data_IF_312871298480
#
_entry.id   IF_312871298480
#
_cell.length_a   1.000
_cell.length_b   1.000
_cell.length_c   1.000
_cell.angle_alpha   90.00
_cell.angle_beta   90.00
_cell.angle_gamma   90.00
#
_symmetry.space_group_name_H-M   'P 1'
#
loop_
_entity.id
_entity.type
_entity.pdbx_description
1 polymer ?
#
# COMPACT_ATOMS: atom_id res chain seq x y z
N UNK A 1 -18.76 17.38 1.64
CA UNK A 1 -18.68 18.69 2.02
C UNK A 1 -19.56 19.64 1.63
N UNK A 2 -19.83 20.57 2.47
CA UNK A 2 -20.95 21.59 1.31
C UNK A 2 -20.06 22.88 1.15
N UNK A 3 -19.39 22.86 0.57
CA UNK A 3 -18.65 24.14 0.28
C UNK A 3 -18.79 25.76 0.67
N UNK A 4 -17.95 26.64 0.93
CA UNK A 4 -18.75 28.26 1.06
C UNK A 4 -16.99 28.93 1.43
N UNK A 5 -17.00 29.81 0.93
CA UNK A 5 -15.60 30.79 0.65
C UNK A 5 -16.19 32.04 1.58
N UNK A 6 -17.37 31.81 2.52
CA UNK A 6 -18.08 32.92 3.27
C UNK A 6 -17.72 32.93 4.75
N UNK A 7 -16.57 33.17 4.90
CA UNK A 7 -15.69 32.60 6.25
C UNK A 7 -15.12 34.19 7.13
N UNK A 8 -15.51 33.70 8.79
CA UNK A 8 -15.46 34.93 9.27
C UNK A 8 -14.22 34.25 10.86
N UNK A 9 -13.56 34.97 11.10
CA UNK A 9 -13.14 34.69 12.32
C UNK A 9 -13.08 35.62 13.32
N UNK A 10 -13.18 35.36 14.63
CA UNK A 10 -13.18 36.16 15.87
C UNK A 10 -11.83 36.21 16.54
N UNK A 11 -11.87 37.13 17.17
CA UNK A 11 -10.74 37.27 18.23
C UNK A 11 -10.63 35.51 19.45
N UNK A 12 -9.52 35.51 19.94
CA UNK A 12 -9.65 34.10 20.88
C UNK A 12 -10.18 34.67 22.15
N UNK A 13 -11.16 33.93 22.32
CA UNK A 13 -12.11 34.08 23.29
C UNK A 13 -10.93 33.43 24.32
N UNK A 14 -10.93 34.58 25.74
CA UNK A 14 -10.99 33.77 27.15
C UNK A 14 -11.33 33.46 27.91
N UNK A 15 -11.71 32.23 28.82
CA UNK A 15 -12.76 32.10 29.97
C UNK A 15 -12.21 32.83 31.18
N UNK A 16 -12.81 33.44 31.90
CA UNK A 16 -12.67 33.81 32.82
C UNK A 16 -12.52 32.34 33.95
N UNK A 17 -11.58 32.41 35.40
CA UNK A 17 -11.82 31.11 36.31
C UNK A 17 -13.02 31.39 36.44
N UNK A 18 -13.55 29.57 37.10
CA UNK A 18 -14.63 29.46 38.04
C UNK A 18 -15.14 29.85 39.08
N UNK A 19 -16.37 29.91 39.41
CA UNK A 19 -16.36 30.33 40.82
C UNK A 19 -15.77 30.47 42.16
N UNK A 20 -14.80 29.19 42.05
CA UNK A 20 -13.81 28.94 42.88
C UNK A 20 -12.83 28.99 42.70
N UNK A 21 -12.33 30.50 41.48
CA UNK A 21 -11.20 30.72 41.36
C UNK A 21 -10.00 29.62 40.50
N UNK A 22 -10.55 28.46 40.09
CA UNK A 22 -10.06 27.33 39.37
C UNK A 22 -9.98 27.90 37.83
N UNK A 23 -8.69 27.75 37.20
CA UNK A 23 -8.27 27.66 35.78
C UNK A 23 -9.24 26.68 35.83
N UNK A 24 -9.99 26.97 34.18
CA UNK A 24 -10.62 25.76 33.59
C UNK A 24 -9.52 25.16 32.73
N UNK A 25 -9.77 24.09 32.58
CA UNK A 25 -8.60 23.14 31.75
C UNK A 25 -8.76 23.39 30.26
N UNK A 26 -9.40 24.20 29.69
CA UNK A 26 -9.60 25.18 27.77
C UNK A 26 -10.01 26.08 27.93
N UNK A 27 -9.55 27.11 28.36
CA UNK A 27 -9.46 28.31 28.62
C UNK A 27 -9.84 29.56 27.17
N UNK A 28 -8.83 29.21 26.27
CA UNK A 28 -9.15 30.13 25.32
C UNK A 28 -9.57 29.25 24.30
N UNK A 29 -10.81 30.37 23.27
CA UNK A 29 -11.22 29.65 21.99
C UNK A 29 -11.43 29.89 21.37
N UNK A 30 -11.47 29.41 20.06
CA UNK A 30 -11.27 29.69 19.13
C UNK A 30 -12.62 29.84 18.00
N UNK A 31 -13.14 30.69 17.77
CA UNK A 31 -14.51 31.34 17.17
C UNK A 31 -14.66 31.28 15.79
N UNK A 32 -15.45 30.93 14.54
CA UNK A 32 -15.27 31.52 13.64
C UNK A 32 -16.78 30.84 12.84
N UNK A 33 -17.32 31.77 11.62
CA UNK A 33 -18.70 31.28 11.16
C UNK A 33 -18.02 30.79 9.93
N UNK A 34 -18.87 30.00 8.96
CA UNK A 34 -19.06 29.31 7.40
C UNK A 34 -20.61 28.98 7.05
N UNK A 35 -20.36 30.16 6.24
CA UNK A 35 -21.88 29.94 5.20
C UNK A 35 -23.25 30.29 6.61
N UNK A 36 -22.62 31.53 7.43
CA UNK A 36 -23.94 31.45 8.73
C UNK A 36 -23.95 30.71 9.79
N UNK A 37 -23.49 29.93 9.58
CA UNK A 37 -23.39 28.53 10.94
C UNK A 37 -21.73 29.05 11.99
N UNK A 38 -22.33 29.03 13.33
CA UNK A 38 -20.90 29.11 14.36
C UNK A 38 -20.58 28.13 14.45
N UNK A 39 -19.11 28.00 14.70
CA UNK A 39 -17.70 27.00 15.06
C UNK A 39 -17.25 27.29 16.46
N UNK A 40 -16.76 26.51 17.15
CA UNK A 40 -15.99 26.92 18.11
C UNK A 40 -15.20 25.84 18.47
N UNK A 41 -14.42 26.06 18.99
CA UNK A 41 -13.16 25.21 19.29
C UNK A 41 -12.39 25.43 20.67
N UNK A 42 -12.02 25.01 21.55
CA UNK A 42 -11.04 25.45 22.96
C UNK A 42 -9.50 24.52 23.20
N UNK A 43 -8.54 25.62 23.82
CA UNK A 43 -7.38 25.09 23.93
C UNK A 43 -7.37 25.37 25.49
N UNK A 44 -6.03 24.68 25.55
CA UNK A 44 -5.52 24.54 27.05
C UNK A 44 -4.65 25.46 26.89
N UNK A 45 -3.59 26.08 26.26
CA UNK A 45 -3.08 27.45 26.06
C UNK A 45 -3.12 28.43 24.91
N UNK A 46 -2.90 29.74 24.86
CA UNK A 46 -3.64 30.50 24.31
C UNK A 46 -2.51 30.36 22.48
N UNK A 47 -1.16 30.32 23.15
CA UNK A 47 -0.02 29.64 21.76
C UNK A 47 -0.89 28.73 20.63
N UNK A 48 -1.63 27.40 21.63
CA UNK A 48 -2.30 26.17 20.82
C UNK A 48 -3.70 26.82 20.37
N UNK A 49 -4.32 27.77 20.32
CA UNK A 49 -5.71 28.93 20.22
C UNK A 49 -4.78 29.42 19.16
N UNK A 50 -3.72 30.00 19.04
CA UNK A 50 -3.12 31.15 18.16
C UNK A 50 -2.75 30.21 16.69
N UNK A 51 -2.23 29.40 16.96
CA UNK A 51 -1.67 28.19 15.85
C UNK A 51 -2.63 27.91 15.18
N UNK A 52 -3.90 27.19 15.90
CA UNK A 52 -5.23 26.67 15.30
C UNK A 52 -5.70 27.62 14.31
N UNK A 53 -6.13 28.58 15.03
CA UNK A 53 -6.53 29.60 14.24
C UNK A 53 -5.95 30.77 13.21
N UNK A 54 -4.72 30.42 12.82
CA UNK A 54 -3.17 31.05 12.05
C UNK A 54 -3.51 29.91 10.88
N UNK A 55 -3.70 28.59 11.23
CA UNK A 55 -4.39 27.58 9.78
C UNK A 55 -5.38 27.82 9.39
N UNK A 56 -6.48 28.18 10.15
CA UNK A 56 -7.88 29.02 9.52
C UNK A 56 -8.18 29.56 8.57
N UNK A 57 -6.81 30.83 9.07
CA UNK A 57 -6.29 31.82 7.98
C UNK A 57 -6.16 32.06 7.24
N UNK A 58 -4.99 31.13 7.21
CA UNK A 58 -4.10 30.75 6.47
C UNK A 58 -4.48 29.92 5.06
N UNK A 59 -5.66 29.07 5.55
CA UNK A 59 -6.65 28.64 4.38
C UNK A 59 -7.43 29.09 3.48
N UNK A 60 -7.82 30.19 4.21
CA UNK A 60 -8.61 31.40 4.01
C UNK A 60 -8.28 32.17 3.21
N UNK A 61 -6.96 32.45 3.45
CA UNK A 61 -5.92 33.62 2.37
C UNK A 61 -5.77 32.71 1.31
N UNK A 62 -5.37 31.16 1.46
CA UNK A 62 -5.48 30.49 0.03
C UNK A 62 -6.72 30.18 -0.85
N UNK A 63 -7.69 30.80 -0.50
CA UNK A 63 -8.66 30.52 -1.41
C UNK A 63 -9.34 29.05 -1.13
N UNK A 64 -8.72 28.64 -0.11
CA UNK A 64 -9.32 26.88 -0.05
C UNK A 64 -11.36 27.55 0.59
N UNK A 65 -12.22 26.50 0.13
CA UNK A 65 -13.26 26.51 0.51
C UNK A 65 -13.84 25.68 1.74
N UNK A 66 -14.58 26.09 2.74
CA UNK A 66 -14.67 25.99 4.08
C UNK A 66 -15.90 25.05 4.22
N UNK A 67 -16.33 23.63 4.76
CA UNK A 67 -17.27 22.85 5.05
C UNK A 67 -18.57 23.68 6.13
N UNK A 68 -19.60 23.80 5.23
CA UNK A 68 -20.44 24.86 6.83
C UNK A 68 -20.60 23.81 7.34
N UNK A 69 -20.81 22.67 7.55
CA UNK A 69 -21.27 21.41 8.61
C UNK A 69 -20.12 21.52 10.36
N UNK A 70 -18.85 21.21 9.17
CA UNK A 70 -17.64 20.90 9.84
C UNK A 70 -17.27 22.14 10.47
N UNK A 71 -17.32 23.26 9.74
CA UNK A 71 -16.17 24.71 9.67
C UNK A 71 -14.98 24.11 9.35
N UNK A 72 -14.45 22.91 8.82
CA UNK A 72 -13.09 23.51 8.57
C UNK A 72 -12.59 23.88 6.91
N UNK A 73 -11.59 23.96 7.02
CA UNK A 73 -11.36 24.21 4.95
C UNK A 73 -11.15 22.98 4.65
N UNK A 74 -10.74 23.11 3.23
CA UNK A 74 -10.89 21.81 2.54
C UNK A 74 -10.21 20.72 2.77
N UNK A 75 -8.50 21.71 2.68
CA UNK A 75 -7.60 20.69 3.32
C UNK A 75 -7.77 20.31 4.86
N UNK A 76 -7.82 20.80 5.84
CA UNK A 76 -8.21 20.25 7.01
C UNK A 76 -9.50 19.18 7.31
N UNK A 77 -10.35 19.30 6.48
CA UNK A 77 -11.79 18.25 5.76
C UNK A 77 -11.12 17.04 5.73
N UNK A 78 -10.61 17.52 4.68
CA UNK A 78 -9.68 16.21 3.62
C UNK A 78 -9.13 15.37 5.07
N UNK A 79 -7.78 15.92 5.79
CA UNK A 79 -7.40 15.45 6.45
C UNK A 79 -7.75 14.66 7.67
N UNK A 80 -9.05 14.94 7.90
CA UNK A 80 -9.80 14.65 9.33
C UNK A 80 -10.48 13.06 8.85
N UNK A 81 -10.87 13.22 7.34
CA UNK A 81 -11.76 12.19 7.12
C UNK A 81 -11.03 11.22 6.28
N UNK A 82 -9.85 11.54 6.44
CA UNK A 82 -8.84 10.58 5.53
C UNK A 82 -9.09 9.13 5.77
N UNK A 83 -9.23 8.10 4.84
CA UNK A 83 -9.16 7.09 5.35
C UNK A 83 -7.80 6.44 5.82
N UNK A 84 -7.96 5.42 6.29
CA UNK A 84 -6.60 4.68 6.52
C UNK A 84 -5.77 4.01 5.02
N UNK A 85 -4.69 4.06 5.62
CA UNK A 85 -3.72 3.11 4.68
C UNK A 85 -4.46 2.07 4.28
N UNK A 86 -4.98 1.00 5.41
CA UNK A 86 -5.08 -0.25 4.95
C UNK A 86 -6.62 -0.07 4.14
N UNK A 87 -7.52 0.76 4.29
CA UNK A 87 -8.79 0.83 3.57
C UNK A 87 -8.49 1.42 2.36
N UNK A 88 -7.71 2.43 2.04
CA UNK A 88 -7.12 2.71 0.57
C UNK A 88 -6.68 1.42 -0.16
N UNK A 89 -5.82 0.73 0.71
CA UNK A 89 -5.57 -0.55 -0.03
C UNK A 89 -6.57 -1.54 -0.40
N UNK A 90 -7.79 -2.20 0.52
CA UNK A 90 -8.57 -2.33 0.06
C UNK A 90 -9.34 -2.18 -0.94
N UNK A 91 -9.66 -0.63 -1.46
CA UNK A 91 -11.11 -0.37 -1.98
C UNK A 91 -9.80 0.06 -3.38
N UNK A 92 -8.55 0.45 -3.50
CA UNK A 92 -7.73 0.25 -4.40
C UNK A 92 -7.77 -1.50 -5.21
N UNK A 93 -7.39 -2.09 -4.01
CA UNK A 93 -7.73 -4.03 -4.71
C UNK A 93 -8.52 -4.07 -4.91
N UNK A 94 -9.57 -3.48 -4.55
CA UNK A 94 -11.31 -4.75 -4.63
C UNK A 94 -11.90 -3.88 -6.34
N UNK A 95 -10.93 -2.25 -6.69
CA UNK A 95 -10.88 -1.78 -8.05
C UNK A 95 -10.44 -2.03 -9.70
N UNK A 96 -9.31 -2.80 -8.73
CA UNK A 96 -8.48 -3.65 -10.25
C UNK A 96 -8.19 -5.28 -10.00
N UNK A 97 -8.99 -5.59 -9.44
CA UNK A 97 -9.22 -7.09 -8.84
C UNK A 97 -9.59 -7.76 -10.09
N UNK A 98 -10.62 -6.88 -10.67
CA UNK A 98 -11.11 -8.08 -11.83
C UNK A 98 -10.38 -7.93 -13.09
N UNK A 99 -9.33 -6.80 -13.95
CA UNK A 99 -8.73 -6.83 -14.78
C UNK A 99 -7.29 -7.62 -14.63
N UNK A 100 -7.12 -7.57 -13.24
CA UNK A 100 -5.31 -8.27 -13.20
C UNK A 100 -5.38 -9.96 -13.12
N UNK A 101 -3.94 -9.75 -13.81
CA UNK A 101 -3.82 -11.46 -13.69
C UNK A 101 -3.37 -11.86 -12.18
N UNK A 102 -2.99 -12.98 -12.31
CA UNK A 102 -3.22 -14.02 -10.70
C UNK A 102 -1.81 -13.25 -10.29
N UNK A 103 -0.93 -13.47 -10.84
CA UNK A 103 0.73 -12.80 -10.80
C UNK A 103 0.80 -11.18 -10.29
N UNK A 104 0.24 -10.51 -10.47
CA UNK A 104 0.20 -9.24 -10.35
C UNK A 104 -0.69 -9.10 -9.07
N UNK A 105 -1.53 -9.58 -8.69
CA UNK A 105 -2.76 -9.81 -7.77
C UNK A 105 -1.63 -10.06 -6.73
N UNK A 106 -0.77 -10.99 -7.14
CA UNK A 106 0.04 -11.34 -5.73
C UNK A 106 0.95 -10.56 -5.34
N UNK A 107 2.01 -9.63 -6.06
CA UNK A 107 2.60 -8.75 -5.93
C UNK A 107 1.96 -7.75 -5.58
N UNK A 108 1.04 -7.25 -5.57
CA UNK A 108 0.23 -5.86 -5.15
C UNK A 108 -0.09 -6.06 -3.53
N UNK A 109 -1.01 -7.21 -3.38
CA UNK A 109 -1.07 -7.94 -2.32
C UNK A 109 0.09 -7.85 -0.94
N UNK A 110 1.24 -8.73 -1.69
CA UNK A 110 2.14 -8.85 -0.93
C UNK A 110 3.03 -6.96 -0.50
N UNK A 111 2.93 -6.62 -1.55
CA UNK A 111 3.60 -5.34 -1.50
C UNK A 111 3.24 -4.57 -0.56
N UNK A 112 1.28 -4.79 -0.35
CA UNK A 112 0.56 -3.59 0.42
C UNK A 112 0.65 -4.16 1.42
N UNK A 113 0.76 -5.60 1.94
CA UNK A 113 0.40 -6.09 3.13
C UNK A 113 2.05 -5.16 4.11
N UNK A 114 3.33 -5.27 3.41
CA UNK A 114 4.42 -4.59 4.01
C UNK A 114 3.88 -3.45 4.42
N UNK A 115 3.34 -2.38 3.53
CA UNK A 115 3.43 -1.12 3.43
C UNK A 115 2.10 -0.87 4.53
N UNK A 116 1.37 -2.09 4.66
CA UNK A 116 0.22 -1.59 5.92
C UNK A 116 0.65 -1.67 7.30
N UNK A 117 1.48 -3.50 7.09
CA UNK A 117 2.48 -3.33 8.58
C UNK A 117 3.49 -2.56 8.98
N UNK A 118 3.91 -1.50 7.94
CA UNK A 118 5.38 -0.73 8.21
C UNK A 118 4.01 1.29 9.06
N UNK A 119 3.53 0.85 8.51
CA UNK A 119 2.57 1.69 9.05
C UNK A 119 1.18 1.91 9.51
N UNK A 120 1.28 1.10 10.60
CA UNK A 120 0.53 1.17 12.25
C UNK A 120 0.86 2.41 13.25
N UNK A 121 -0.11 2.64 14.24
CA UNK A 121 0.33 3.56 15.17
C UNK A 121 1.35 3.06 16.16
N UNK A 122 1.10 1.31 15.92
CA UNK A 122 2.02 0.19 17.63
C UNK A 122 2.06 -0.70 16.23
N UNK A 123 3.14 -1.28 17.19
CA UNK A 123 3.37 -2.67 16.57
C UNK A 123 2.22 -4.15 17.55
N UNK A 124 1.85 -4.81 16.29
CA UNK A 124 0.87 -5.86 17.23
C UNK A 124 1.64 -7.10 18.09
N UNK A 125 0.95 -7.36 19.31
CA UNK A 125 1.38 -8.52 20.03
C UNK A 125 1.16 -9.39 19.61
N UNK A 126 1.79 -9.53 18.25
CA UNK A 126 1.57 -11.04 17.60
C UNK A 126 3.11 -11.54 16.17
N UNK A 127 3.24 -12.59 16.01
CA UNK A 127 4.14 -12.80 15.80
C UNK A 127 3.18 -12.17 13.97
N UNK A 128 5.09 -11.20 13.43
CA UNK A 128 4.98 -10.62 12.53
C UNK A 128 4.65 -11.42 11.13
N UNK A 129 5.13 -12.28 11.29
CA UNK A 129 4.61 -13.61 10.05
C UNK A 129 3.16 -14.14 9.68
N UNK A 130 2.50 -14.09 10.89
CA UNK A 130 1.23 -14.20 11.47
C UNK A 130 0.77 -12.97 10.93
N UNK A 131 0.66 -12.30 11.41
CA UNK A 131 0.03 -10.53 10.46
C UNK A 131 0.41 -10.34 9.20
N UNK A 132 1.58 -10.97 8.86
CA UNK A 132 1.33 -10.94 7.27
C UNK A 132 0.73 -11.81 6.32
N UNK A 133 0.10 -13.16 7.29
CA UNK A 133 -0.48 -14.05 6.59
C UNK A 133 -1.66 -13.46 6.32
N UNK A 134 -2.01 -13.03 7.48
CA UNK A 134 -4.09 -12.47 7.95
C UNK A 134 -3.84 -11.06 6.65
N UNK A 135 -3.06 -10.14 6.46
CA UNK A 135 -3.28 -9.44 5.79
C UNK A 135 -2.99 -9.95 4.47
N UNK A 136 -2.38 -10.62 3.77
CA UNK A 136 -2.27 -11.41 2.65
C UNK A 136 -3.33 -12.25 2.26
N UNK A 137 -4.22 -13.06 2.73
CA UNK A 137 -4.94 -14.36 2.39
C UNK A 137 -6.86 -13.78 2.93
N UNK A 138 -6.40 -12.97 3.95
CA UNK A 138 -7.84 -12.60 4.76
C UNK A 138 -8.42 -11.38 4.53
N UNK A 139 -7.40 -10.13 5.04
CA UNK A 139 -8.16 -8.48 5.23
C UNK A 139 -7.18 -7.89 3.63
N UNK A 140 -6.51 -8.49 2.47
CA UNK A 140 -6.41 -6.97 1.74
C UNK A 140 -7.14 -7.90 0.40
N UNK A 141 -7.73 -8.91 0.04
CA UNK A 141 -8.06 -8.90 -1.10
C UNK A 141 -9.20 -9.63 -0.86
N UNK A 142 -10.18 -8.78 -2.04
CA UNK A 142 -11.60 -8.32 -2.31
C UNK A 142 -12.27 -9.79 -1.63
N UNK A 143 -13.63 -9.44 -0.89
CA UNK A 143 -14.30 -10.54 -0.64
C UNK A 143 -14.58 -12.14 -1.19
N UNK A 144 -14.13 -11.54 -2.93
CA UNK A 144 -14.43 -12.98 -3.86
C UNK A 144 -13.01 -13.57 -3.90
N UNK A 145 -12.04 -13.47 -3.28
CA UNK A 145 -10.47 -14.16 -2.74
C UNK A 145 -10.21 -14.43 -1.53
N UNK A 146 -10.77 -13.28 -0.91
CA UNK A 146 -10.51 -13.58 0.99
C UNK A 146 -10.66 -14.62 1.57
N UNK A 147 -9.74 -15.58 2.19
CA UNK A 147 -9.97 -17.12 3.11
C UNK A 147 -10.90 -16.84 4.08
N UNK A 148 -11.66 -17.66 4.32
CA UNK A 148 -12.38 -17.82 5.73
C UNK A 148 -11.29 -17.25 7.05
N UNK A 149 -11.42 -16.37 7.44
CA UNK A 149 -10.53 -16.32 8.68
C UNK A 149 -10.21 -17.38 9.80
N UNK A 150 -9.46 -17.84 10.53
CA UNK A 150 -9.51 -18.43 11.96
C UNK A 150 -9.99 -17.28 12.67
N UNK A 151 -10.07 -17.79 14.29
CA UNK A 151 -10.50 -16.90 14.95
C UNK A 151 -9.45 -16.01 15.63
N UNK A 152 -8.52 -16.90 15.03
CA UNK A 152 -7.25 -15.84 15.41
C UNK A 152 -6.85 -14.38 14.70
N UNK A 153 -6.71 -14.75 13.16
CA UNK A 153 -6.83 -13.93 12.35
C UNK A 153 -7.79 -13.16 12.05
N UNK A 154 -8.88 -13.24 12.75
CA UNK A 154 -10.53 -12.42 12.75
C UNK A 154 -9.72 -11.29 13.63
N UNK A 155 -9.14 -11.40 14.71
CA UNK A 155 -9.29 -10.96 16.05
C UNK A 155 -7.47 -9.91 15.48
N UNK A 156 -6.49 -10.03 14.89
CA UNK A 156 -5.90 -9.61 14.07
C UNK A 156 -6.50 -9.06 12.82
N UNK A 157 -7.02 -8.91 12.13
CA UNK A 157 -8.15 -8.00 11.51
C UNK A 157 -8.45 -7.52 11.85
N UNK A 158 -9.05 -7.50 13.26
CA UNK A 158 -9.87 -6.01 13.87
C UNK A 158 -9.29 -5.04 14.09
N UNK A 159 -8.13 -5.75 15.01
CA UNK A 159 -6.84 -4.96 15.80
C UNK A 159 -5.73 -4.03 14.28
N UNK A 160 -5.88 -4.86 13.21
CA UNK A 160 -5.34 -3.82 11.95
C UNK A 160 -5.97 -2.95 11.45
N UNK A 161 -7.55 -3.07 11.43
CA UNK A 161 -8.44 -2.21 11.12
C UNK A 161 -8.54 -0.94 12.33
N UNK A 162 -8.27 -1.32 13.62
CA UNK A 162 -8.31 -0.05 14.54
C UNK A 162 -7.01 0.57 14.59
N UNK A 163 -5.60 0.06 14.11
CA UNK A 163 -4.17 0.44 14.76
C UNK A 163 -3.69 0.98 13.10
N UNK A 164 -4.52 1.01 12.38
CA UNK A 164 -3.90 1.37 10.63
C UNK A 164 -4.27 3.31 10.59
N UNK A 165 -2.96 3.79 10.12
CA UNK A 165 -2.78 4.92 10.02
C UNK A 165 -2.97 5.36 9.01
N UNK A 166 -3.75 6.75 8.87
CA UNK A 166 -4.78 7.94 7.77
C UNK A 166 -3.60 8.09 6.97
N UNK A 167 -3.60 7.70 5.72
CA UNK A 167 -3.00 7.95 4.38
C UNK A 167 -2.68 9.78 4.28
N UNK A 168 -2.86 10.66 5.00
CA UNK A 168 -2.79 11.91 5.50
C UNK A 168 -2.12 12.41 6.22
N UNK A 169 -1.45 11.07 6.70
CA UNK A 169 -0.36 11.40 7.61
C UNK A 169 1.00 11.04 7.26
N UNK A 170 0.49 10.28 5.61
CA UNK A 170 2.11 10.39 4.69
C UNK A 170 2.21 11.78 4.08
N UNK A 171 2.33 12.66 4.12
CA UNK A 171 2.82 14.22 3.70
C UNK A 171 3.78 14.47 4.74
N UNK A 172 4.33 13.82 6.02
CA UNK A 172 4.89 14.25 6.68
C UNK A 172 6.50 13.13 6.17
N UNK A 173 7.54 14.14 5.74
CA UNK A 173 8.68 13.23 5.23
C UNK A 173 9.60 12.48 6.18
N UNK A 174 9.07 12.61 7.36
CA UNK A 174 9.41 11.61 8.38
C UNK A 174 9.05 10.00 8.31
N UNK A 175 7.40 10.46 8.03
CA UNK A 175 6.72 9.42 8.32
C UNK A 175 6.46 8.65 6.89
N UNK A 176 7.36 9.32 5.56
CA UNK A 176 7.65 8.66 4.25
C UNK A 176 8.95 8.36 4.19
N UNK A 177 9.72 8.94 5.20
CA UNK A 177 11.20 7.81 5.60
C UNK A 177 11.27 6.96 6.17
N UNK A 178 10.46 6.51 7.06
CA UNK A 178 10.02 5.92 7.79
C UNK A 178 9.17 4.50 7.29
N UNK A 179 8.53 4.54 6.72
CA UNK A 179 7.73 3.50 5.88
C UNK A 179 8.14 3.29 4.81
N UNK A 180 9.23 3.83 4.10
CA UNK A 180 10.56 3.79 3.10
C UNK A 180 11.25 2.63 3.35
N UNK A 181 11.83 2.86 4.93
CA UNK A 181 12.79 2.12 5.72
C UNK A 181 11.93 0.74 6.09
N UNK A 182 10.73 0.57 6.58
CA UNK A 182 9.92 -0.44 6.79
C UNK A 182 9.67 -1.29 5.52
N UNK A 183 9.60 -0.44 4.19
CA UNK A 183 9.17 -1.27 2.66
C UNK A 183 10.89 -1.93 2.61
N UNK A 184 11.98 -1.53 3.01
CA UNK A 184 13.32 -2.25 2.40
C UNK A 184 13.75 -3.17 3.73
N UNK A 185 12.81 -3.62 4.82
CA UNK A 185 13.42 -4.67 5.65
C UNK A 185 12.16 -6.06 5.13
N UNK A 186 12.83 -6.94 5.50
CA UNK A 186 12.21 -8.59 5.61
C UNK A 186 11.51 -8.65 7.41
N UNK A 187 11.10 -9.93 6.80
CA UNK A 187 10.36 -10.24 8.42
C UNK A 187 11.60 -10.22 9.44
N UNK A 188 12.92 -10.73 8.52
CA UNK A 188 14.10 -10.99 10.03
C UNK A 188 14.62 -9.67 10.53
N UNK A 189 14.26 -8.58 10.06
CA UNK A 189 15.13 -7.09 10.11
C UNK A 189 15.63 -7.01 9.22
N UNK A 190 16.28 -7.46 8.29
CA UNK A 190 17.26 -7.80 7.38
C UNK A 190 16.96 -6.64 6.20
N UNK A 191 17.54 -6.22 5.04
CA UNK A 191 17.37 -5.59 3.67
C UNK A 191 17.37 -6.59 3.20
N UNK A 192 15.92 -5.89 2.46
CA UNK A 192 15.32 -6.97 0.95
C UNK A 192 16.53 -6.66 0.20
N UNK A 193 16.31 -7.59 -1.03
CA UNK A 193 16.57 -7.14 -2.57
C UNK A 193 15.94 -6.18 -3.27
N UNK A 194 16.68 -5.58 -3.80
CA UNK A 194 16.64 -4.08 -4.52
C UNK A 194 14.81 -4.54 -5.31
N UNK A 195 15.21 -5.55 -6.18
CA UNK A 195 13.67 -5.88 -6.78
C UNK A 195 12.54 -5.87 -5.70
N UNK A 196 12.89 -6.75 -4.69
CA UNK A 196 12.01 -6.79 -3.86
C UNK A 196 11.35 -5.74 -3.47
N UNK A 197 12.10 -4.18 -3.04
CA UNK A 197 12.02 -3.03 -2.68
C UNK A 197 10.98 -2.79 -3.37
N UNK A 198 11.69 -2.23 -5.11
CA UNK A 198 11.11 -2.04 -5.96
C UNK A 198 9.55 -2.29 -6.40
N UNK A 199 9.11 -3.58 -5.89
CA UNK A 199 8.05 -4.59 -6.03
C UNK A 199 7.26 -3.94 -5.12
N UNK A 200 7.49 -3.50 -3.71
CA UNK A 200 6.39 -3.33 -2.68
C UNK A 200 6.56 -1.54 -2.75
N UNK A 201 7.37 -1.14 -3.34
CA UNK A 201 7.35 0.81 -3.62
C UNK A 201 6.17 0.93 -4.74
N UNK A 202 6.10 -0.04 -5.28
CA UNK A 202 5.36 0.19 -7.01
C UNK A 202 3.79 -0.20 -6.60
N UNK A 203 3.44 -1.23 -5.53
CA UNK A 203 2.45 -1.64 -5.36
C UNK A 203 1.89 -0.25 -4.11
N UNK A 204 2.68 0.02 -3.22
CA UNK A 204 2.18 1.46 -2.47
C UNK A 204 2.10 2.53 -3.44
N UNK A 205 2.59 2.68 -4.50
CA UNK A 205 2.72 4.09 -5.30
C UNK A 205 1.43 3.81 -6.37
N UNK A 206 0.85 2.63 -6.77
CA UNK A 206 -0.57 2.61 -7.39
C UNK A 206 -1.72 3.14 -6.33
N UNK A 207 -1.49 2.26 -4.99
CA UNK A 207 -2.74 2.30 -3.83
C UNK A 207 -2.27 3.97 -3.32
N UNK A 208 -1.38 4.83 -3.41
CA UNK A 208 -1.51 6.34 -3.33
C UNK A 208 -2.28 7.11 -4.53
N UNK A 209 -1.95 6.49 -5.37
CA UNK A 209 -2.04 7.39 -6.88
C UNK A 209 -3.62 7.27 -7.01
N UNK A 210 -4.01 6.15 -6.57
CA UNK A 210 -5.32 6.00 -6.25
C UNK A 210 -6.25 6.69 -5.09
N UNK A 211 -5.36 7.16 -4.31
CA UNK A 211 -5.68 7.96 -3.23
C UNK A 211 -5.85 9.56 -3.40
N UNK A 212 -5.02 9.44 -4.65
CA UNK A 212 -4.98 10.94 -5.17
C UNK A 212 -6.48 11.10 -5.93
N UNK A 213 -6.62 10.09 -6.85
CA UNK A 213 -7.53 10.05 -7.77
C UNK A 213 -8.86 10.17 -6.96
N UNK A 214 -9.00 9.98 -5.93
CA UNK A 214 -9.83 9.45 -5.02
C UNK A 214 -10.09 11.05 -4.00
N UNK A 215 -9.19 11.91 -4.19
CA UNK A 215 -9.08 13.52 -3.65
C UNK A 215 -8.70 13.02 -1.87
N UNK A 216 -8.24 12.04 -1.50
CA UNK A 216 -8.16 11.42 -0.33
C UNK A 216 -6.61 12.19 0.41
N UNK A 217 -5.57 12.57 -0.86
CA UNK A 217 -4.45 12.82 -0.15
C UNK A 217 -4.59 14.04 -1.61
N UNK A 218 -3.38 15.19 -1.67
CA UNK A 218 -2.98 16.24 -2.58
C UNK A 218 -1.97 15.62 -3.40
N UNK A 219 -0.96 14.60 -3.01
CA UNK A 219 -0.03 14.19 -3.91
C UNK A 219 0.22 12.78 -3.31
N UNK A 220 1.13 12.06 -4.03
CA UNK A 220 1.86 10.68 -4.04
C UNK A 220 3.29 10.83 -3.80
N UNK A 221 3.81 10.70 -2.19
CA UNK A 221 5.29 11.38 -1.68
C UNK A 221 6.35 10.51 -2.49
N UNK A 222 5.79 8.92 -2.50
CA UNK A 222 6.70 7.57 -2.97
C UNK A 222 6.82 7.63 -4.52
N UNK A 223 6.18 8.96 -5.40
CA UNK A 223 6.22 8.48 -6.96
C UNK A 223 7.34 9.12 -7.63
N UNK A 224 8.09 9.47 -6.88
CA UNK A 224 9.26 10.36 -7.65
C UNK A 224 10.84 9.73 -6.50
N UNK A 225 10.10 9.25 -5.34
CA UNK A 225 11.22 8.77 -4.33
C UNK A 225 11.98 7.28 -4.87
N UNK A 226 13.12 7.82 -5.04
CA UNK A 226 14.26 6.44 -5.09
C UNK A 226 14.31 5.79 -3.68
N UNK A 227 13.87 4.39 -3.45
CA UNK A 227 14.18 3.35 -1.74
C UNK A 227 15.47 3.29 -2.07
N UNK A 228 15.81 2.46 -3.74
CA UNK A 228 17.15 1.97 -3.31
C UNK A 228 18.83 3.30 -4.00
N UNK A 229 19.16 2.83 -2.87
CA UNK A 229 20.55 3.82 -3.28
C UNK A 229 21.43 3.34 -4.03
N UNK A 230 21.08 1.64 -4.24
CA UNK A 230 22.32 0.81 -4.93
C UNK A 230 21.70 -0.14 -5.77
N UNK A 231 21.45 0.31 -7.38
CA UNK A 231 21.52 -0.41 -8.08
C UNK A 231 22.01 -1.72 -8.24
N UNK A 232 21.82 -2.88 -8.06
CA UNK A 232 22.90 -4.36 -8.21
C UNK A 232 22.69 -4.70 -8.96
N UNK A 233 23.24 -4.19 -10.57
CA UNK A 233 23.65 -4.79 -11.61
C UNK A 233 23.46 -6.04 -11.76
N UNK A 234 22.76 -7.04 -12.21
CA UNK A 234 22.19 -8.26 -12.14
C UNK A 234 23.24 -8.84 -13.35
N UNK A 235 24.39 -8.63 -13.02
CA UNK A 235 25.47 -9.23 -14.15
C UNK A 235 24.75 -10.94 -14.42
N UNK A 236 24.49 -11.42 -15.62
CA UNK A 236 23.91 -12.35 -15.61
C UNK A 236 25.12 -13.39 -16.03
N UNK A 237 25.88 -14.08 -15.15
CA UNK A 237 26.96 -15.23 -15.39
C UNK A 237 26.82 -16.11 -16.39
N UNK A 238 27.46 -16.01 -17.85
CA UNK A 238 27.18 -17.10 -18.58
C UNK A 238 27.67 -18.31 -18.56
N UNK A 239 28.16 -18.37 -17.60
CA UNK A 239 28.65 -19.81 -17.23
C UNK A 239 27.97 -20.27 -15.94
N UNK A 240 26.96 -19.56 -15.65
CA UNK A 240 25.69 -20.68 -14.73
C UNK A 240 24.87 -20.77 -15.40
N UNK A 241 24.41 -20.77 -17.03
CA UNK A 241 23.88 -20.95 -17.81
C UNK A 241 23.99 -22.31 -18.86
N UNK A 242 22.85 -23.23 -18.59
CA UNK A 242 23.04 -24.81 -19.13
C UNK A 242 23.97 -24.38 -20.71
N UNK A 243 24.79 -25.13 -21.04
CA UNK A 243 25.09 -25.53 -22.14
C UNK A 243 24.78 -26.56 -22.95
N UNK A 244 24.97 -26.42 -24.02
CA UNK A 244 23.99 -27.80 -24.97
C UNK A 244 24.46 -29.47 -24.25
N UNK A 245 25.33 -29.48 -23.91
CA UNK A 245 26.19 -30.76 -23.20
C UNK A 245 24.99 -31.02 -21.76
N UNK A 246 24.86 -29.99 -21.12
CA UNK A 246 24.59 -30.22 -19.89
C UNK A 246 22.91 -30.08 -20.50
N UNK A 247 22.60 -29.43 -21.18
CA UNK A 247 20.93 -29.75 -21.81
C UNK A 247 20.56 -30.98 -21.87
N UNK A 248 21.15 -31.73 -23.09
CA UNK A 248 20.88 -32.82 -23.50
C UNK A 248 21.54 -33.62 -21.80
N UNK A 249 22.24 -33.46 -21.05
CA UNK A 249 22.40 -34.38 -20.20
C UNK A 249 21.29 -34.35 -18.64
N UNK A 250 20.69 -32.85 -18.91
CA UNK A 250 19.78 -32.86 -18.06
C UNK A 250 18.25 -33.37 -18.69
N UNK A 251 18.30 -32.92 -19.67
CA UNK A 251 17.26 -33.48 -20.49
C UNK A 251 17.04 -35.40 -20.37
N UNK A 252 17.72 -35.85 -20.63
CA UNK A 252 17.85 -36.78 -20.44
C UNK A 252 17.84 -37.65 -18.43
N UNK A 253 18.60 -37.16 -17.97
CA UNK A 253 18.16 -37.47 -16.63
C UNK A 253 16.48 -36.94 -16.28
N UNK A 254 16.32 -36.09 -16.59
CA UNK A 254 14.48 -36.11 -16.43
C UNK A 254 13.61 -37.77 -16.74
N UNK A 255 14.42 -38.27 -17.54
CA UNK A 255 13.85 -39.58 -17.75
C UNK A 255 13.54 -40.18 -16.94
N UNK A 256 14.58 -40.67 -15.77
CA UNK A 256 14.97 -41.73 -15.03
C UNK A 256 15.04 -40.88 -13.74
N UNK A 257 15.30 -39.85 -12.78
CA UNK A 257 15.25 -38.90 -12.37
C UNK A 257 13.61 -38.49 -11.82
N UNK A 258 13.15 -38.92 -11.09
CA UNK A 258 11.74 -38.42 -10.64
C UNK A 258 11.42 -38.50 -9.41
N UNK A 259 11.57 -37.13 -8.87
CA UNK A 259 10.79 -37.22 -7.15
C UNK A 259 9.57 -37.33 -6.75
N UNK A 260 8.52 -37.06 -7.71
CA UNK A 260 7.15 -37.08 -7.54
C UNK A 260 6.10 -37.03 -8.88
N UNK A 261 6.08 -38.27 -9.43
CA UNK A 261 4.88 -38.95 -9.87
C UNK A 261 5.91 -39.66 -11.42
N UNK A 262 5.06 -39.97 -12.27
CA UNK A 262 5.33 -40.75 -13.78
C UNK A 262 5.01 -39.92 -14.67
N UNK A 263 4.68 -38.61 -14.75
CA UNK A 263 3.80 -37.46 -15.49
C UNK A 263 5.41 -37.54 -16.54
N UNK A 264 4.70 -38.77 -18.08
CA UNK A 264 5.55 -38.39 -19.08
C UNK A 264 5.87 -36.91 -19.86
N UNK A 265 4.89 -35.64 -19.31
CA UNK A 265 5.29 -34.78 -19.58
C UNK A 265 6.49 -34.01 -19.50
N UNK A 266 7.88 -34.32 -18.70
CA UNK A 266 8.48 -33.80 -17.96
C UNK A 266 9.44 -33.30 -19.31
N UNK A 267 9.89 -34.24 -19.53
CA UNK A 267 10.81 -34.49 -21.09
C UNK A 267 10.59 -33.15 -22.06
N UNK A 268 9.54 -33.48 -22.59
CA UNK A 268 8.88 -32.23 -23.49
C UNK A 268 8.85 -31.24 -22.96
N UNK A 269 8.34 -30.89 -21.70
CA UNK A 269 7.87 -29.39 -21.31
C UNK A 269 9.29 -28.76 -21.08
N UNK A 270 10.57 -29.62 -20.43
CA UNK A 270 11.92 -28.99 -20.33
C UNK A 270 12.80 -28.65 -21.72
N UNK A 271 12.22 -29.85 -22.71
CA UNK A 271 12.78 -29.49 -24.14
C UNK A 271 12.01 -28.04 -24.83
N UNK A 272 11.14 -28.20 -24.53
CA UNK A 272 10.11 -26.76 -25.01
C UNK A 272 10.91 -25.47 -24.51
N UNK A 273 11.33 -25.17 -23.23
CA UNK A 273 11.74 -24.55 -22.46
C UNK A 273 13.25 -24.39 -23.10
N UNK A 274 13.97 -25.21 -23.48
CA UNK A 274 15.68 -25.34 -24.22
C UNK A 274 15.59 -24.76 -25.40
N UNK A 275 14.86 -25.45 -25.97
CA UNK A 275 14.79 -25.26 -27.57
C UNK A 275 14.30 -24.46 -28.38
N UNK A 276 12.67 -23.75 -27.65
CA UNK A 276 12.00 -23.12 -28.29
C UNK A 276 12.16 -21.85 -27.19
N UNK A 277 12.80 -22.18 -26.19
CA UNK A 277 13.12 -20.58 -25.24
C UNK A 277 11.95 -20.26 -24.48
N UNK A 278 10.44 -20.99 -24.67
CA UNK A 278 9.83 -20.45 -24.07
C UNK A 278 9.53 -20.53 -22.68
N UNK A 279 8.65 -20.01 -22.50
CA UNK A 279 8.44 -19.59 -20.28
C UNK A 279 7.96 -20.75 -20.00
N UNK A 280 8.19 -20.59 -18.63
CA UNK A 280 7.18 -21.98 -18.05
C UNK A 280 6.02 -22.07 -18.30
N UNK A 281 5.45 -20.47 -18.33
CA UNK A 281 3.86 -20.33 -18.18
C UNK A 281 3.33 -20.53 -19.58
N UNK A 282 4.28 -20.43 -20.53
CA UNK A 282 4.06 -20.56 -22.11
C UNK A 282 3.77 -22.14 -22.06
N UNK A 283 5.00 -22.98 -22.05
CA UNK A 283 5.20 -24.51 -21.94
C UNK A 283 3.74 -25.24 -21.27
N UNK A 284 3.75 -24.44 -20.49
CA UNK A 284 2.62 -25.02 -19.57
C UNK A 284 0.87 -25.36 -20.51
N UNK A 285 1.49 -24.44 -21.02
CA UNK A 285 -0.61 -23.75 -21.84
C UNK A 285 -0.62 -24.47 -23.14
N UNK A 286 0.87 -25.00 -23.30
CA UNK A 286 1.04 -25.59 -25.22
C UNK A 286 0.46 -26.62 -25.58
N UNK A 287 -0.78 -26.36 -26.21
CA UNK A 287 -1.34 -27.12 -27.16
C UNK A 287 -1.08 -27.94 -28.54
N UNK A 288 -1.68 -29.05 -29.25
CA UNK A 288 -1.87 -29.43 -30.19
C UNK A 288 -1.57 -27.73 -31.67
N UNK A 289 -2.56 -27.64 -31.12
CA UNK A 289 -3.46 -26.03 -32.35
C UNK A 289 -2.46 -25.29 -32.40
N UNK A 290 -1.41 -24.86 -31.18
CA UNK A 290 -0.50 -23.54 -31.36
C UNK A 290 0.80 -24.10 -32.17
N UNK A 291 0.86 -25.84 -32.70
CA UNK A 291 2.23 -26.46 -33.14
C UNK A 291 2.06 -26.53 -34.77
N UNK A 292 3.00 -25.95 -35.10
CA UNK A 292 3.27 -26.81 -36.82
C UNK A 292 4.31 -27.55 -36.72
N UNK A 293 3.81 -28.97 -36.91
CA UNK A 293 4.89 -30.00 -36.58
C UNK A 293 4.93 -30.80 -38.38
N UNK A 294 5.71 -30.21 -38.73
CA UNK A 294 6.42 -31.09 -40.36
C UNK A 294 6.63 -32.31 -40.18
N UNK A 295 6.37 -33.38 -40.90
CA UNK A 295 6.71 -34.53 -40.74
C UNK A 295 8.66 -34.72 -41.11
N UNK A 296 9.39 -33.94 -41.00
CA UNK A 296 10.72 -33.64 -41.27
C UNK A 296 10.99 -32.17 -41.30
N UNK A 297 11.98 -32.37 -40.09
CA UNK A 297 12.58 -30.70 -40.29
C UNK A 297 12.57 -29.97 -38.59
N UNK A 298 12.44 -28.88 -38.52
CA UNK A 298 11.89 -28.16 -37.24
C UNK A 298 10.45 -27.87 -37.99
N UNK A 299 9.90 -27.83 -35.96
CA UNK A 299 8.39 -27.76 -36.39
C UNK A 299 8.35 -26.23 -35.29
N UNK A 300 7.38 -25.62 -35.56
CA UNK A 300 7.29 -24.05 -34.76
C UNK A 300 6.22 -24.37 -33.73
N UNK A 301 6.00 -23.82 -32.72
CA UNK A 301 5.37 -23.65 -31.57
C UNK A 301 4.64 -22.50 -31.06
#
# INVERSE_FOLDING_TARGET
>A
MKPTHQVRFWEIKTLKPDANGKRRKRPYGVRWVTGGREHSEWFTTKALAKSHLGKLVLAANRGEAFDITTGLPQSLYRDAHAPTLLQVAREFLGEVWPDMSPSSRDRLVCGLAVAVQGFLDSEPDTDPALVRRTLTTVVLPPRSAALAPSDEQARIASWLTEHSRKVAELVDDVEVTRLGRKLGERLDGRKAAVTTIDTRKGALVQALSYAVTRSYVSDNPFKNMSLSRFRSGIAIDPGVVVNPAQARALLAAVTYARPRGTNPSWLPFFATLYYAGMRPSEARMLAEQHCHLPNTGWGEL
#
